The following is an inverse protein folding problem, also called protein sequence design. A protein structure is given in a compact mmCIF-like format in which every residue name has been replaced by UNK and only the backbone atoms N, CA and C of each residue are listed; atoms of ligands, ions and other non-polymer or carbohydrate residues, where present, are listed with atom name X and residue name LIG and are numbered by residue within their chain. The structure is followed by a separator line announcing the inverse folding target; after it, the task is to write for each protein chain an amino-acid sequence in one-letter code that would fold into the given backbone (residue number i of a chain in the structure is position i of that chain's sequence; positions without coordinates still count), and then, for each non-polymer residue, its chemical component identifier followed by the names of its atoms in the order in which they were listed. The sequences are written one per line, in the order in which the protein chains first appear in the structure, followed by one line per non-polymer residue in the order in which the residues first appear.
data_IF_276641025023
#
_entry.id   IF_276641025023
#
_cell.length_a   1.000
_cell.length_b   1.000
_cell.length_c   1.000
_cell.angle_alpha   90.00
_cell.angle_beta   90.00
_cell.angle_gamma   90.00
#
_symmetry.space_group_name_H-M   'P 1'
#
loop_
_entity.id
_entity.type
_entity.pdbx_description
1 polymer ?
#
# COMPACT_ATOMS: atom_id res chain seq x y z
N UNK A 1 6.91 -18.31 6.29
CA UNK A 1 6.92 -18.56 5.08
C UNK A 1 7.55 -16.81 5.30
N UNK A 2 8.08 -16.21 3.91
CA UNK A 2 8.48 -15.29 3.63
C UNK A 2 7.50 -13.98 3.63
N UNK A 3 8.05 -12.66 4.33
CA UNK A 3 7.23 -11.73 4.50
C UNK A 3 6.04 -11.56 2.77
N UNK A 4 5.44 -11.12 2.57
CA UNK A 4 4.86 -10.25 1.73
C UNK A 4 5.88 -9.14 0.72
N UNK A 5 5.99 -9.33 -0.35
CA UNK A 5 6.74 -7.84 -0.79
C UNK A 5 6.18 -6.69 -0.26
N UNK A 6 4.99 -6.40 -1.17
CA UNK A 6 4.72 -5.20 -0.37
C UNK A 6 3.90 -4.68 1.25
N UNK A 7 4.10 -5.87 1.92
CA UNK A 7 4.17 -5.00 3.58
C UNK A 7 5.72 -4.97 3.81
N UNK A 8 6.63 -6.08 3.45
CA UNK A 8 8.17 -5.34 3.25
C UNK A 8 8.55 -4.08 2.64
N UNK A 9 7.52 -4.05 1.83
CA UNK A 9 8.06 -2.51 0.87
C UNK A 9 7.28 -1.00 1.90
N UNK A 10 6.30 -1.72 2.67
CA UNK A 10 5.73 -0.60 3.29
C UNK A 10 6.85 -0.17 4.48
N UNK A 11 7.38 -1.30 5.20
CA UNK A 11 8.05 -1.05 6.26
C UNK A 11 8.87 -0.42 6.02
N UNK A 12 9.73 -0.97 4.73
CA UNK A 12 10.98 0.29 4.66
C UNK A 12 10.28 1.54 4.18
N UNK A 13 9.71 1.61 3.67
CA UNK A 13 8.97 3.04 3.79
C UNK A 13 8.92 3.97 4.86
N UNK A 14 8.68 2.89 5.68
CA UNK A 14 7.58 3.76 7.29
C UNK A 14 9.52 3.92 8.03
N UNK A 15 10.43 2.92 7.94
CA UNK A 15 11.48 3.07 8.16
C UNK A 15 11.93 4.62 7.66
N UNK A 16 12.08 4.45 6.40
CA UNK A 16 13.11 5.84 5.93
C UNK A 16 11.86 7.19 5.80
N UNK A 17 10.98 7.27 6.26
CA UNK A 17 9.62 8.49 6.41
C UNK A 17 9.57 8.62 4.99
N UNK A 18 9.22 7.92 4.20
CA UNK A 18 9.14 7.99 2.91
C UNK A 18 7.19 8.87 2.74
N UNK A 19 7.18 9.72 2.11
CA UNK A 19 6.17 10.99 1.84
C UNK A 19 5.23 9.79 0.88
N UNK A 20 4.22 9.56 1.51
CA UNK A 20 3.10 9.01 1.21
C UNK A 20 1.85 9.98 0.51
N UNK A 21 1.99 11.00 0.31
CA UNK A 21 1.54 12.20 0.05
C UNK A 21 1.04 12.13 -1.45
N UNK A 22 -0.39 11.66 -2.07
CA UNK A 22 -0.66 11.43 -3.70
C UNK A 22 -0.26 12.89 -4.82
N UNK A 23 0.09 14.00 -4.53
CA UNK A 23 0.45 15.36 -5.24
C UNK A 23 1.32 15.35 -5.04
N UNK A 24 3.02 15.01 -4.11
CA UNK A 24 3.75 14.67 -4.13
C UNK A 24 4.89 14.15 -5.33
N UNK A 25 5.43 14.68 -6.33
CA UNK A 25 6.39 14.17 -7.07
C UNK A 25 7.95 13.72 -7.17
N UNK A 26 8.24 14.36 -6.21
CA UNK A 26 10.03 14.67 -6.27
C UNK A 26 10.54 14.49 -4.59
N UNK A 27 9.24 13.70 -3.73
CA UNK A 27 9.76 12.63 -2.45
C UNK A 27 9.77 11.42 -2.66
N UNK A 28 10.17 10.78 -1.37
CA UNK A 28 9.71 9.34 -0.78
C UNK A 28 8.46 8.73 -1.49
N UNK A 29 7.79 9.65 -1.70
CA UNK A 29 6.20 9.30 -2.76
C UNK A 29 7.07 8.22 -4.22
N UNK A 30 7.76 8.71 -4.57
CA UNK A 30 8.78 8.60 -5.78
C UNK A 30 9.83 7.53 -5.44
N UNK A 31 9.98 7.04 -4.43
CA UNK A 31 11.08 6.63 -3.74
C UNK A 31 9.88 5.00 -3.50
N UNK A 32 8.93 5.30 -3.31
CA UNK A 32 7.76 4.23 -3.17
C UNK A 32 7.04 3.52 -4.59
N UNK A 33 6.86 4.59 -5.03
CA UNK A 33 6.65 3.85 -6.15
C UNK A 33 7.34 3.11 -6.58
N UNK A 34 8.34 3.46 -6.88
CA UNK A 34 9.99 2.83 -7.53
C UNK A 34 9.75 1.46 -7.20
N UNK A 35 9.96 1.55 -5.74
CA UNK A 35 9.99 0.38 -4.92
C UNK A 35 8.70 -0.54 -5.07
N UNK A 36 7.32 -0.17 -6.05
CA UNK A 36 6.29 -0.87 -7.05
C UNK A 36 6.46 -1.68 -8.05
N UNK A 37 7.34 -0.34 -8.63
CA UNK A 37 7.67 -1.56 -9.53
C UNK A 37 8.81 -2.75 -9.69
N UNK A 38 9.52 -2.52 -8.49
CA UNK A 38 10.50 -3.79 -8.10
C UNK A 38 9.52 -4.38 -7.75
N UNK A 39 8.73 -4.86 -6.83
CA UNK A 39 7.89 -5.64 -6.60
C UNK A 39 7.01 -6.15 -7.49
N UNK A 40 6.62 -5.39 -8.21
CA UNK A 40 6.06 -6.10 -9.15
C UNK A 40 6.87 -7.32 -10.66
N UNK A 41 8.18 -6.74 -10.85
CA UNK A 41 8.98 -7.88 -11.14
C UNK A 41 9.41 -8.80 -10.11
N UNK A 42 8.83 -8.96 -9.13
CA UNK A 42 9.58 -9.99 -8.31
C UNK A 42 10.89 -9.45 -7.65
N UNK A 43 11.10 -8.67 -7.38
CA UNK A 43 12.42 -8.09 -6.76
C UNK A 43 11.71 -8.18 -5.66
N UNK A 44 11.98 -8.63 -4.17
CA UNK A 44 11.84 -8.29 -3.15
C UNK A 44 12.63 -7.28 -2.44
N UNK A 45 12.21 -6.57 -1.46
CA UNK A 45 12.91 -5.46 -0.70
C UNK A 45 14.03 -6.01 -0.09
N UNK A 46 14.03 -7.41 0.56
CA UNK A 46 14.84 -8.01 0.85
C UNK A 46 16.32 -8.82 0.28
N UNK A 47 15.68 -8.93 -1.02
CA UNK A 47 16.78 -9.35 -1.85
C UNK A 47 17.59 -8.91 -2.23
N UNK A 48 19.08 -9.72 -2.45
CA UNK A 48 20.22 -9.10 -3.34
C UNK A 48 19.89 -8.48 -4.54
N UNK A 49 19.15 -9.00 -4.99
CA UNK A 49 18.69 -7.84 -6.10
C UNK A 49 18.20 -6.27 -6.67
N UNK A 50 17.07 -6.10 -4.40
CA UNK A 50 16.36 -4.95 -4.73
C UNK A 50 18.17 -3.61 -4.57
N UNK A 51 17.39 -3.08 -5.40
CA UNK A 51 18.19 -1.33 -5.94
C UNK A 51 17.30 -0.63 -5.05
N UNK A 52 17.88 0.46 -3.99
CA UNK A 52 17.34 1.04 -3.01
C UNK A 52 16.77 2.62 -4.35
N UNK A 53 15.65 2.90 -3.80
CA UNK A 53 15.06 3.87 -4.97
C UNK A 53 15.72 4.91 -4.59
N UNK A 54 16.44 5.43 -3.57
CA UNK A 54 17.42 6.45 -3.40
C UNK A 54 18.61 6.68 -4.31
N UNK A 55 19.20 5.18 -4.53
CA UNK A 55 20.20 5.02 -5.74
C UNK A 55 19.97 4.66 -7.17
N UNK A 56 18.49 3.96 -7.12
CA UNK A 56 18.35 4.37 -8.36
C UNK A 56 17.82 5.83 -9.11
N UNK A 57 17.48 6.68 -8.27
CA UNK A 57 17.39 8.22 -8.27
C UNK A 57 18.38 8.93 -8.31
N UNK A 58 19.62 8.66 -8.33
CA UNK A 58 21.00 9.32 -7.71
C UNK A 58 21.80 8.60 -8.90
N UNK A 59 21.69 7.32 -9.51
CA UNK A 59 23.04 6.80 -10.12
C UNK A 59 23.08 6.59 -11.63
N UNK A 60 21.94 6.42 -12.21
CA UNK A 60 21.93 6.03 -13.51
C UNK A 60 20.46 5.99 -14.76
N UNK A 61 21.14 7.39 -15.52
CA UNK A 61 19.65 7.03 -16.46
C UNK A 61 18.99 6.43 -17.33
N UNK A 62 20.04 4.82 -17.47
CA UNK A 62 19.57 3.89 -18.13
C UNK A 62 18.72 2.60 -17.14
N UNK A 63 19.70 2.62 -15.72
CA UNK A 63 18.68 1.62 -14.81
C UNK A 63 16.96 2.60 -14.89
N UNK A 64 16.77 3.58 -14.80
CA UNK A 64 15.79 4.60 -14.91
C UNK A 64 15.23 4.59 -15.52
N UNK A 65 15.30 4.19 -17.18
CA UNK A 65 14.86 4.06 -18.47
C UNK A 65 13.76 2.84 -18.39
N UNK A 66 14.54 1.85 -18.13
CA UNK A 66 13.33 0.37 -17.70
C UNK A 66 12.40 0.62 -16.40
N UNK A 67 12.67 1.48 -15.49
CA UNK A 67 11.69 1.68 -14.47
C UNK A 67 10.67 2.74 -14.63
N UNK A 68 10.89 3.55 -15.30
CA UNK A 68 10.37 4.79 -15.99
C UNK A 68 9.29 5.00 -16.99
N UNK A 69 9.21 3.53 -17.58
CA UNK A 69 8.14 3.05 -18.13
C UNK A 69 6.85 3.01 -17.07
N UNK A 70 6.53 4.39 -16.81
CA UNK A 70 5.57 4.16 -15.63
C UNK A 70 3.91 4.10 -15.60
N UNK A 71 3.91 3.87 -16.64
CA UNK A 71 2.36 3.34 -17.17
C UNK A 71 2.59 1.82 -17.33
N UNK A 72 3.70 1.27 -17.77
CA UNK A 72 3.41 -0.07 -17.92
C UNK A 72 3.26 -1.15 -16.73
N UNK A 73 3.87 -0.90 -15.64
CA UNK A 73 3.37 -1.43 -14.54
C UNK A 73 2.66 -1.66 -13.45
N UNK A 74 1.99 -0.03 -13.75
CA UNK A 74 0.72 -0.33 -12.53
C UNK A 74 -0.50 -0.89 -12.99
N UNK A 75 -0.44 -1.26 -14.24
CA UNK A 75 -1.68 -2.10 -14.59
C UNK A 75 -1.83 -3.47 -14.75
N UNK A 76 -0.71 -4.12 -14.18
CA UNK A 76 -0.31 -5.87 -14.20
C UNK A 76 -0.84 -6.40 -13.15
N UNK A 77 -1.38 -7.53 -13.42
CA UNK A 77 -1.83 -8.03 -12.44
C UNK A 77 -1.22 -8.76 -11.00
N UNK A 78 0.11 -8.75 -11.59
CA UNK A 78 1.00 -9.11 -10.21
C UNK A 78 1.59 -8.29 -8.99
N UNK A 79 1.00 -7.10 -9.25
CA UNK A 79 1.09 -6.10 -8.20
C UNK A 79 -0.01 -6.13 -7.49
N UNK A 80 -1.17 -6.27 -8.42
CA UNK A 80 -2.37 -6.25 -7.95
C UNK A 80 -2.34 -7.32 -6.90
N UNK A 81 -2.13 -8.76 -7.17
CA UNK A 81 -1.89 -10.19 -6.45
C UNK A 81 -0.78 -9.76 -5.13
N UNK A 82 -0.05 -9.10 -5.82
CA UNK A 82 0.83 -9.05 -4.08
C UNK A 82 0.27 -8.14 -3.42
N UNK A 83 -0.49 -6.95 -3.77
CA UNK A 83 -1.15 -5.94 -2.64
C UNK A 83 -2.01 -6.74 -1.97
N UNK A 84 -2.81 -7.54 -2.92
CA UNK A 84 -4.00 -8.43 -2.29
C UNK A 84 -3.73 -9.65 -1.27
N UNK A 85 -2.74 -9.70 -1.35
CA UNK A 85 -2.28 -10.87 -0.19
C UNK A 85 -1.38 -10.28 1.03
N UNK A 86 -1.19 -9.13 0.86
CA UNK A 86 -0.45 -8.68 2.05
C UNK A 86 -1.64 -8.41 3.54
N UNK A 87 -0.77 -8.74 4.39
CA UNK A 87 -1.57 -8.81 5.50
C UNK A 87 -2.05 -7.08 6.46
N UNK A 88 -2.81 -6.74 6.15
CA UNK A 88 -2.96 -4.94 6.84
C UNK A 88 -3.13 -5.13 7.84
N UNK A 89 -2.72 -6.00 9.09
CA UNK A 89 -2.87 -5.91 10.40
C UNK A 89 -0.98 -6.09 10.54
N UNK A 90 -0.24 -6.79 10.18
CA UNK A 90 1.11 -6.33 10.06
C UNK A 90 1.29 -5.55 9.45
N UNK A 91 1.07 -4.46 8.49
CA UNK A 91 1.39 -3.30 8.13
C UNK A 91 1.20 -2.46 8.96
N UNK A 92 0.22 -2.69 9.58
CA UNK A 92 -0.24 -1.68 11.15
C UNK A 92 0.32 -1.69 12.18
N UNK A 93 0.98 -2.94 12.96
CA UNK A 93 1.55 -2.89 13.49
C UNK A 93 3.57 -2.29 13.41
N UNK A 94 3.84 -2.53 11.90
CA UNK A 94 5.11 -2.21 11.73
C UNK A 94 5.23 -0.88 10.79
N UNK A 95 4.60 -0.37 10.59
CA UNK A 95 4.43 1.18 10.57
C UNK A 95 3.71 2.09 11.49
N UNK A 96 4.37 3.09 10.75
CA UNK A 96 4.10 4.13 11.84
C UNK A 96 2.48 4.67 11.37
N UNK A 97 1.57 5.27 12.51
CA UNK A 97 0.50 5.67 12.06
C UNK A 97 0.73 7.50 11.90
N UNK A 98 0.05 7.87 10.64
CA UNK A 98 -0.89 7.45 10.10
C UNK A 98 -0.24 6.72 8.57
N UNK A 99 1.19 6.48 8.53
CA UNK A 99 1.99 5.86 7.10
C UNK A 99 1.35 5.13 6.76
N UNK A 100 0.80 4.44 7.90
CA UNK A 100 0.32 2.80 6.72
C UNK A 100 -0.87 2.86 5.84
N UNK A 101 -1.93 3.82 6.77
CA UNK A 101 -2.87 3.95 5.78
C UNK A 101 -2.27 5.18 4.34
N UNK A 102 -1.52 5.61 4.34
CA UNK A 102 -0.75 6.60 3.13
C UNK A 102 -0.43 5.15 1.86
N UNK A 103 0.11 4.50 2.58
CA UNK A 103 0.86 3.55 1.88
C UNK A 103 0.00 2.20 1.26
N UNK A 104 -0.76 2.05 1.79
CA UNK A 104 -2.08 1.63 1.28
C UNK A 104 -2.80 2.41 0.39
N UNK A 105 -2.70 3.47 0.37
CA UNK A 105 -3.58 4.82 -0.55
C UNK A 105 -3.13 4.67 -1.67
N UNK A 106 -1.64 4.79 -1.69
CA UNK A 106 -0.84 4.95 -2.72
C UNK A 106 -1.04 3.59 -3.71
N UNK A 107 -1.11 2.06 -3.17
CA UNK A 107 -1.48 0.62 -3.65
C UNK A 107 -2.52 1.06 -4.45
N UNK A 108 -3.54 1.58 -3.47
CA UNK A 108 -5.42 1.95 -4.08
C UNK A 108 -5.12 2.60 -5.51
N UNK A 109 -4.07 3.98 -5.40
CA UNK A 109 -4.26 4.84 -6.56
C UNK A 109 -3.97 4.29 -7.63
N UNK A 110 -2.17 3.50 -7.49
CA UNK A 110 -1.46 3.07 -8.03
C UNK A 110 -2.88 1.99 -9.36
N UNK A 111 -3.41 0.99 -8.18
CA UNK A 111 -4.48 -0.08 -8.55
C UNK A 111 -5.76 0.56 -9.00
N UNK A 112 -6.16 1.58 -9.03
CA UNK A 112 -7.40 2.26 -9.19
C UNK A 112 -7.98 1.26 -10.41
N UNK A 113 -7.32 1.18 -11.53
CA UNK A 113 -8.44 0.35 -12.73
C UNK A 113 -8.47 -0.66 -12.93
N UNK A 114 -7.30 -1.62 -12.13
CA UNK A 114 -7.62 -3.25 -11.69
C UNK A 114 -8.94 -3.26 -10.84
N UNK A 115 -8.66 -2.28 -9.23
CA UNK A 115 -9.75 -2.43 -8.51
C UNK A 115 -11.23 -2.07 -8.88
N UNK A 116 -11.10 -1.12 -9.62
CA UNK A 116 -12.60 -0.74 -10.44
C UNK A 116 -12.95 -2.03 -11.17
N UNK A 117 -12.53 -2.95 -11.57
CA UNK A 117 -12.58 -4.39 -12.87
C UNK A 117 -13.02 -5.30 -11.68
N UNK A 118 -11.63 -5.26 -10.73
CA UNK A 118 -11.80 -7.19 -9.90
C UNK A 118 -12.50 -6.70 -8.62
N UNK A 119 -12.27 -5.68 -7.80
CA UNK A 119 -12.85 -5.36 -6.95
C UNK A 119 -12.10 -6.71 -5.71
N UNK A 120 -10.67 -6.84 -5.68
CA UNK A 120 -10.14 -7.73 -4.75
C UNK A 120 -9.74 -7.28 -3.46
N UNK A 121 -8.90 -6.06 -3.65
CA UNK A 121 -8.54 -5.03 -2.28
C UNK A 121 -9.97 -4.63 -1.76
N UNK A 122 -11.50 -4.29 -2.36
CA UNK A 122 -11.87 -3.65 -2.04
C UNK A 122 -12.54 -4.82 -0.98
N UNK A 123 -12.57 -6.14 -1.24
CA UNK A 123 -12.85 -7.47 -0.29
C UNK A 123 -11.93 -7.23 0.51
N UNK A 124 -10.90 -7.81 0.62
CA UNK A 124 -9.90 -8.21 1.28
C UNK A 124 -9.43 -7.06 2.26
N UNK A 125 -9.11 -6.36 1.70
CA UNK A 125 -8.48 -4.71 2.39
C UNK A 125 -9.84 -4.22 3.39
N UNK A 126 -10.69 -3.90 2.65
CA UNK A 126 -11.99 -3.43 3.39
C UNK A 126 -12.27 -4.05 4.30
N UNK A 127 -12.51 -5.90 4.31
CA UNK A 127 -12.81 -6.89 5.54
C UNK A 127 -11.74 -6.36 6.51
N UNK A 128 -10.06 -6.26 6.18
CA UNK A 128 -9.13 -5.95 7.29
C UNK A 128 -9.27 -4.89 8.23
N UNK A 129 -9.48 -3.86 6.92
CA UNK A 129 -9.63 -2.70 8.08
C UNK A 129 -11.13 -2.60 8.60
N UNK A 130 -11.97 -3.34 8.65
CA UNK A 130 -13.43 -3.43 9.72
C UNK A 130 -12.57 -3.49 11.07
N UNK A 131 -11.62 -4.53 10.72
CA UNK A 131 -11.51 -5.18 12.51
C UNK A 131 -10.16 -3.86 13.19
N UNK A 132 -9.93 -3.07 12.51
CA UNK A 132 -8.99 -2.11 13.12
C UNK A 132 -9.72 -0.37 13.54
N UNK A 133 -10.94 -0.66 12.99
CA UNK A 133 -12.05 0.23 13.66
C UNK A 133 -12.73 0.36 14.59
N UNK A 134 -13.40 1.29 15.83
CA UNK A 134 -14.47 1.20 16.25
C UNK A 134 -15.80 0.85 15.42
N UNK A 135 -16.82 -0.01 16.52
CA UNK A 135 -17.53 -0.93 15.45
C UNK A 135 -18.76 0.70 14.80
N UNK A 136 -18.82 2.01 15.38
CA UNK A 136 -19.39 2.98 14.25
C UNK A 136 -19.19 3.23 13.32
N UNK A 137 -17.93 3.16 13.34
CA UNK A 137 -17.27 3.61 11.98
C UNK A 137 -16.82 2.52 11.14
N UNK A 138 -16.93 1.30 11.75
CA UNK A 138 -16.70 -0.03 10.61
C UNK A 138 -18.32 -0.12 10.27
N UNK A 139 -19.11 0.19 11.14
CA UNK A 139 -21.09 -0.21 9.92
C UNK A 139 -20.94 0.44 8.87
N UNK A 140 -20.39 2.09 8.78
CA UNK A 140 -20.15 2.86 7.87
C UNK A 140 -19.66 2.33 6.61
N UNK A 141 -18.39 1.68 6.99
CA UNK A 141 -17.17 1.13 5.98
C UNK A 141 -18.17 -0.52 5.55
N UNK A 142 -18.49 -0.85 6.31
CA UNK A 142 -19.42 -2.14 5.95
C UNK A 142 -20.60 -1.70 4.92
N UNK A 143 -21.64 -1.24 5.22
CA UNK A 143 -22.57 -0.80 4.30
C UNK A 143 -22.26 -0.30 3.14
N UNK A 144 -21.38 0.53 2.88
CA UNK A 144 -20.56 0.60 1.23
C UNK A 144 -19.96 -0.47 0.95
N UNK A 145 -19.06 -1.15 1.52
CA UNK A 145 -18.42 -2.25 1.50
C UNK A 145 -19.56 -4.03 0.16
N UNK A 146 -20.94 -3.63 1.05
CA UNK A 146 -22.20 -4.92 0.70
C UNK A 146 -22.29 -4.10 -0.34
N UNK A 147 -22.58 -2.86 -0.88
CA UNK A 147 -22.83 -2.48 -1.72
C UNK A 147 -22.16 -2.54 -3.17
N UNK A 148 -23.20 -3.49 -4.28
CA UNK A 148 -21.71 -3.96 -5.68
C UNK A 148 -20.92 -3.10 -6.79
N UNK A 149 -21.33 -1.91 -6.58
CA UNK A 149 -20.50 -0.55 -7.42
C UNK A 149 -19.57 -0.26 -6.71
N UNK A 150 -19.34 -0.28 -5.35
CA UNK A 150 -18.64 0.59 -4.25
C UNK A 150 -17.12 -0.39 -4.16
N UNK A 151 -16.35 0.59 -4.56
CA UNK A 151 -14.75 0.20 -5.05
C UNK A 151 -13.99 0.64 -4.02
N UNK A 152 -13.11 -0.05 -3.17
CA UNK A 152 -12.41 1.36 -2.06
C UNK A 152 -11.50 1.96 -3.14
N UNK A 153 -11.35 3.33 -2.70
CA UNK A 153 -10.03 4.33 -3.22
C UNK A 153 -9.28 4.83 -1.95
N UNK A 154 -8.54 5.15 -2.24
CA UNK A 154 -7.56 6.25 -1.57
C UNK A 154 -8.32 7.01 -0.36
N UNK A 155 -9.28 7.85 -1.27
CA UNK A 155 -10.59 8.77 -0.30
C UNK A 155 -10.97 8.03 0.94
N UNK A 156 -11.23 7.11 0.63
CA UNK A 156 -12.06 6.09 1.86
C UNK A 156 -11.24 6.18 2.91
N UNK A 157 -9.71 5.93 3.01
CA UNK A 157 -8.71 5.60 3.86
C UNK A 157 -8.87 6.70 4.84
N UNK A 158 -9.05 8.10 3.93
CA UNK A 158 -9.08 9.50 4.69
C UNK A 158 -10.35 9.10 6.05
N UNK A 159 -11.81 8.68 5.83
CA UNK A 159 -12.77 8.19 7.19
C UNK A 159 -12.36 7.15 7.52
N UNK A 160 -11.12 6.14 7.00
CA UNK A 160 -11.01 4.85 8.11
C UNK A 160 -9.94 5.41 8.93
N UNK A 161 -9.36 6.57 8.38
CA UNK A 161 -8.68 7.17 9.40
C UNK A 161 -9.21 7.64 10.75
N UNK A 162 -10.25 8.67 10.61
CA UNK A 162 -10.74 8.78 11.63
C UNK A 162 -11.51 7.92 12.70
N UNK A 163 -11.57 6.90 11.78
CA UNK A 163 -12.44 5.14 12.71
C UNK A 163 -11.28 4.57 12.71
N UNK A 164 -10.29 5.11 12.82
CA UNK A 164 -9.50 3.57 13.90
C UNK A 164 -9.45 4.28 15.22
N UNK A 165 -9.61 2.32 15.86
CA UNK A 165 -9.89 2.02 17.57
C UNK A 165 -8.15 2.00 17.54
N UNK A 166 -7.31 3.18 18.36
CA UNK A 166 -6.60 3.07 18.86
C UNK A 166 -5.95 2.00 19.71
N UNK A 167 -6.51 1.60 20.46
CA UNK A 167 -6.58 0.85 21.34
C UNK A 167 -5.99 -0.78 20.53
N UNK A 168 -6.78 -1.10 19.59
CA UNK A 168 -6.27 -2.33 18.59
C UNK A 168 -4.75 -1.82 18.11
N UNK A 169 -4.94 -0.47 17.52
CA UNK A 169 -3.49 -0.38 16.91
C UNK A 169 -2.09 -0.25 17.55
N UNK A 170 -2.56 -0.50 18.80
CA UNK A 170 -1.55 -0.61 19.86
C UNK A 170 -1.46 -1.93 20.42
N UNK A 171 -2.56 -2.44 20.66
CA UNK A 171 -2.35 -4.11 20.84
C UNK A 171 -1.93 -4.71 19.94
N UNK A 172 -1.56 -4.45 18.31
CA UNK A 172 -1.08 -5.12 17.15
C UNK A 172 0.31 -5.13 17.14
N UNK A 173 0.95 -3.97 18.08
CA UNK A 173 2.40 -3.26 18.21
C UNK A 173 2.89 -4.31 19.34
N UNK A 174 2.35 -4.94 20.25
CA UNK A 174 2.88 -5.38 21.05
C UNK A 174 2.77 -7.03 20.63
N UNK A 175 2.63 -7.57 19.98
CA UNK A 175 2.13 -9.05 19.85
C UNK A 175 4.08 -9.01 18.84
#
# INVERSE_FOLDING_TARGET
MPENAFEALCKVASEKEWCWNLVCTTCGHEDFRMGLVQISRRIHPESEKWVPPDVIRSSDPRLTESLRDRRAFFHREPLYLICASANIASIAATCRFPDFLGYLGLALHYQERMETQYRLLTRLWGSDLLKLMDERAAEVLRADLDRPDFVLSWRDLERVEYGIDRRRLEALREQ
#
